data_IF_480789043923
#
_entry.id   IF_480789043923
#
_cell.length_a   1.000
_cell.length_b   1.000
_cell.length_c   1.000
_cell.angle_alpha   90.00
_cell.angle_beta   90.00
_cell.angle_gamma   90.00
#
_symmetry.space_group_name_H-M   'P 1'
#
loop_
_entity.id
_entity.type
_entity.pdbx_description
1 polymer ?
#
# COMPACT_ATOMS: atom_id res chain seq x y z
N UNK A 1 30.08 -33.86 26.12
CA UNK A 1 29.81 -33.42 24.61
C UNK A 1 28.43 -32.26 24.42
N UNK A 2 28.66 -31.27 23.87
CA UNK A 2 27.93 -30.43 23.62
C UNK A 2 28.15 -29.88 22.11
N UNK A 3 27.60 -30.50 21.30
CA UNK A 3 27.51 -29.83 20.06
C UNK A 3 26.50 -29.46 19.23
N UNK A 4 26.34 -28.57 18.51
CA UNK A 4 25.11 -28.70 17.73
C UNK A 4 23.63 -28.26 17.54
N UNK A 5 23.74 -26.77 18.40
CA UNK A 5 22.01 -26.00 18.04
C UNK A 5 22.22 -24.54 17.38
N UNK A 6 23.54 -24.18 16.84
CA UNK A 6 23.72 -23.31 15.99
C UNK A 6 23.25 -23.95 14.73
N UNK A 7 22.03 -24.58 14.31
CA UNK A 7 21.49 -24.20 13.16
C UNK A 7 21.52 -22.84 12.28
N UNK A 8 22.70 -22.60 11.80
CA UNK A 8 22.46 -20.77 11.37
C UNK A 8 21.23 -20.47 10.68
N UNK A 9 21.00 -19.43 11.48
CA UNK A 9 20.38 -18.19 10.98
C UNK A 9 20.65 -17.97 9.54
N UNK A 10 19.99 -18.71 8.96
CA UNK A 10 20.20 -18.06 7.20
C UNK A 10 19.21 -16.66 7.39
N UNK A 11 20.32 -16.02 7.58
CA UNK A 11 19.48 -14.94 6.95
C UNK A 11 18.38 -14.66 5.72
N UNK A 12 17.07 -14.97 6.27
CA UNK A 12 16.02 -14.66 5.10
C UNK A 12 16.30 -13.22 4.64
N UNK A 13 16.31 -13.43 3.49
CA UNK A 13 16.08 -11.92 2.55
C UNK A 13 14.47 -11.51 2.72
N UNK A 14 14.36 -10.23 3.17
CA UNK A 14 13.45 -9.58 4.31
C UNK A 14 12.87 -8.58 2.97
N UNK A 15 11.89 -9.05 2.57
CA UNK A 15 10.91 -8.36 1.75
C UNK A 15 9.28 -8.00 2.26
N UNK A 16 9.63 -7.00 2.56
CA UNK A 16 8.41 -6.31 3.53
C UNK A 16 8.93 -4.73 2.92
N UNK A 17 6.75 -4.13 2.09
CA UNK A 17 6.12 -3.03 2.06
C UNK A 17 5.90 -2.64 3.14
N UNK A 18 5.59 -1.53 3.41
CA UNK A 18 4.34 -0.81 4.79
C UNK A 18 4.09 0.50 3.82
N UNK A 19 2.92 0.35 3.71
CA UNK A 19 2.11 1.38 2.78
C UNK A 19 0.92 2.30 3.55
N UNK A 20 0.73 3.66 3.26
CA UNK A 20 -0.72 4.29 3.92
C UNK A 20 -1.31 4.67 2.24
N UNK A 21 -2.52 4.64 1.93
CA UNK A 21 -2.97 5.08 0.94
C UNK A 21 -4.44 5.33 1.08
N UNK A 22 -5.11 5.72 -0.44
CA UNK A 22 -6.78 5.69 0.10
C UNK A 22 -6.82 4.36 -1.04
N UNK A 23 -7.82 3.76 -0.72
CA UNK A 23 -7.90 2.51 -1.15
C UNK A 23 -9.27 2.25 -2.15
N UNK A 24 -9.20 2.00 -3.38
CA UNK A 24 -9.73 2.13 -4.36
C UNK A 24 -9.83 0.83 -5.25
N UNK A 25 -11.17 0.67 -6.40
CA UNK A 25 -11.49 -0.67 -7.09
C UNK A 25 -11.22 -1.71 -6.77
N UNK A 26 -12.06 -1.92 -5.25
CA UNK A 26 -12.27 -3.07 -4.16
C UNK A 26 -13.02 -4.40 -5.74
N UNK A 27 -12.37 -4.98 -5.58
CA UNK A 27 -12.32 -6.24 -6.37
C UNK A 27 -12.36 -7.83 -5.56
N UNK A 28 -13.22 -8.70 -5.49
CA UNK A 28 -12.99 -10.23 -4.53
C UNK A 28 -13.22 -10.66 -6.05
N UNK A 29 -12.40 -11.81 -5.59
CA UNK A 29 -12.33 -13.08 -6.21
C UNK A 29 -11.20 -14.35 -6.07
N UNK A 30 -11.10 -14.96 -7.22
CA UNK A 30 -10.44 -15.97 -6.86
C UNK A 30 -8.63 -16.57 -7.70
N UNK A 31 -7.72 -16.36 -6.98
CA UNK A 31 -6.85 -16.73 -7.93
C UNK A 31 -5.97 -18.34 -7.40
N UNK A 32 -6.30 -19.35 -8.42
CA UNK A 32 -5.76 -20.08 -8.21
C UNK A 32 -6.90 -21.06 -7.42
N UNK A 33 -5.89 -21.48 -6.23
CA UNK A 33 -7.01 -21.96 -5.05
C UNK A 33 -7.22 -21.80 -4.04
N UNK A 34 -6.70 -19.81 -4.15
CA UNK A 34 -6.84 -18.85 -2.88
C UNK A 34 -7.90 -17.82 -3.25
N UNK A 35 -8.75 -17.72 -1.92
CA UNK A 35 -9.87 -16.56 -2.17
C UNK A 35 -8.94 -15.18 -2.27
N UNK A 36 -9.18 -13.90 -3.33
CA UNK A 36 -8.26 -12.97 -3.06
C UNK A 36 -9.40 -11.37 -2.88
N UNK A 37 -8.82 -10.54 -1.70
CA UNK A 37 -9.55 -9.23 -1.51
C UNK A 37 -8.37 -8.17 -2.66
N UNK A 38 -8.31 -7.53 -3.80
CA UNK A 38 -7.39 -6.74 -4.41
C UNK A 38 -8.40 -5.51 -4.34
N UNK A 39 -7.53 -4.53 -4.61
CA UNK A 39 -7.78 -2.86 -4.59
C UNK A 39 -6.55 -2.36 -5.05
N UNK A 40 -6.62 -1.01 -5.26
CA UNK A 40 -5.60 -0.09 -5.87
C UNK A 40 -5.64 0.91 -4.74
N UNK A 41 -4.57 0.68 -4.29
CA UNK A 41 -3.94 2.00 -3.30
C UNK A 41 -3.53 2.78 -3.73
N UNK A 42 -3.50 3.98 -3.00
CA UNK A 42 -3.02 5.34 -3.99
C UNK A 42 -2.51 5.62 -3.05
N UNK A 43 -1.44 6.26 -3.06
CA UNK A 43 -0.21 6.83 -2.31
C UNK A 43 0.52 8.11 -2.57
N UNK A 44 -0.03 9.57 -2.18
CA UNK A 44 0.41 10.75 -2.61
C UNK A 44 1.69 11.29 -1.52
N UNK A 45 3.01 11.37 -2.33
CA UNK A 45 4.16 11.43 -1.60
C UNK A 45 3.91 13.01 -1.75
N UNK A 46 4.29 14.18 -0.59
CA UNK A 46 4.43 15.28 -0.91
C UNK A 46 5.85 15.51 -0.48
N UNK A 47 6.38 16.14 -1.99
CA UNK A 47 8.16 16.58 -1.40
C UNK A 47 8.22 18.02 -1.77
N UNK A 48 8.53 18.22 -0.54
CA UNK A 48 9.09 19.47 -0.26
C UNK A 48 10.78 19.91 -0.25
N UNK A 49 11.24 20.07 -1.59
CA UNK A 49 12.07 20.65 -2.22
C UNK A 49 12.36 21.83 -1.78
N UNK A 50 13.37 22.16 -0.22
CA UNK A 50 13.98 23.61 -0.39
C UNK A 50 14.75 23.82 -1.89
N UNK A 51 14.24 24.64 -2.47
CA UNK A 51 15.14 25.55 -3.33
C UNK A 51 16.43 25.78 -3.27
N UNK A 52 17.61 24.74 -3.43
CA UNK A 52 18.55 24.97 -3.54
C UNK A 52 19.33 25.54 -4.86
N UNK A 53 19.21 27.06 -4.78
CA UNK A 53 19.85 27.17 -6.32
C UNK A 53 19.53 27.24 -7.67
N UNK A 54 19.26 28.35 -8.65
CA UNK A 54 19.01 27.88 -10.19
C UNK A 54 20.15 27.18 -10.80
N UNK A 55 19.66 25.79 -11.23
CA UNK A 55 20.68 25.30 -12.30
C UNK A 55 19.97 25.56 -13.46
N UNK A 56 20.65 25.86 -14.69
CA UNK A 56 20.30 26.30 -15.93
C UNK A 56 19.47 25.47 -16.53
N UNK A 57 18.74 26.28 -17.31
CA UNK A 57 17.03 25.31 -18.23
C UNK A 57 18.61 24.74 -18.87
N UNK A 58 17.94 23.36 -19.10
CA UNK A 58 18.19 22.91 -20.51
C UNK A 58 16.76 22.91 -21.61
N UNK A 59 16.60 22.88 -22.84
CA UNK A 59 15.16 23.23 -23.39
C UNK A 59 14.97 21.77 -23.42
N UNK A 60 13.83 21.45 -23.03
CA UNK A 60 12.46 20.15 -23.48
C UNK A 60 11.71 19.69 -22.75
N UNK A 61 11.61 19.64 -21.98
CA UNK A 61 10.24 19.82 -20.83
C UNK A 61 8.96 19.97 -20.69
N UNK A 62 8.00 19.44 -21.34
CA UNK A 62 6.42 20.03 -21.34
C UNK A 62 6.13 19.97 -20.07
N UNK A 63 4.64 21.46 -19.94
CA UNK A 63 4.26 21.65 -18.82
C UNK A 63 3.64 20.90 -17.63
N UNK A 64 4.17 20.41 -16.25
CA UNK A 64 2.95 19.95 -15.52
C UNK A 64 2.32 20.87 -14.94
N UNK A 65 0.85 21.36 -14.00
CA UNK A 65 0.04 21.57 -13.96
C UNK A 65 0.62 22.62 -12.37
N UNK A 66 1.67 23.41 -12.43
CA UNK A 66 1.36 24.38 -11.04
C UNK A 66 0.38 24.49 -10.67
N UNK A 67 -0.03 24.80 -9.29
CA UNK A 67 -0.62 25.82 -8.51
C UNK A 67 -0.18 26.17 -7.51
N UNK A 68 0.20 27.65 -7.98
CA UNK A 68 0.61 28.98 -7.28
C UNK A 68 -0.37 29.23 -6.35
N UNK A 69 0.02 29.29 -4.57
CA UNK A 69 -0.94 30.03 -4.02
C UNK A 69 0.79 31.10 -3.04
N UNK A 70 0.17 32.28 -2.70
CA UNK A 70 0.80 32.78 -2.28
C UNK A 70 0.90 33.10 -0.95
N UNK A 71 2.16 32.55 -0.25
CA UNK A 71 2.38 32.59 1.30
C UNK A 71 3.20 34.05 1.74
N UNK A 72 3.36 34.83 2.56
CA UNK A 72 3.86 36.39 3.24
C UNK A 72 5.07 36.21 3.10
N UNK A 73 6.31 35.11 3.08
CA UNK A 73 7.18 35.43 3.06
C UNK A 73 7.87 34.93 1.58
N UNK A 74 8.15 35.60 0.81
CA UNK A 74 8.55 34.99 -0.55
C UNK A 74 9.53 33.87 -1.01
N UNK A 75 9.77 33.19 -0.23
CA UNK A 75 10.23 31.72 -0.70
C UNK A 75 9.45 30.75 -1.86
N UNK A 76 9.78 30.86 -2.90
CA UNK A 76 8.54 29.86 -3.75
C UNK A 76 9.37 28.38 -2.73
N UNK A 77 8.99 27.62 -2.71
CA UNK A 77 8.65 26.55 -2.45
C UNK A 77 7.76 26.02 -3.44
N UNK A 78 8.78 25.37 -4.82
CA UNK A 78 7.77 24.34 -5.21
C UNK A 78 7.63 23.26 -5.09
N UNK A 79 6.20 22.87 -4.83
CA UNK A 79 5.29 21.74 -3.94
C UNK A 79 5.47 20.66 -5.35
N UNK A 80 5.83 19.96 -5.35
CA UNK A 80 6.03 18.76 -6.00
C UNK A 80 4.58 17.45 -5.50
N UNK A 81 3.78 17.33 -6.08
CA UNK A 81 2.27 16.03 -5.60
C UNK A 81 2.91 15.45 -6.54
N UNK A 82 3.47 13.78 -5.74
CA UNK A 82 3.81 12.34 -6.41
C UNK A 82 2.48 11.90 -5.73
N UNK A 83 1.33 11.44 -7.07
CA UNK A 83 0.85 10.40 -6.89
C UNK A 83 0.86 8.97 -7.58
N UNK A 84 1.23 8.09 -6.30
CA UNK A 84 1.59 6.68 -7.18
C UNK A 84 0.37 5.36 -6.65
N UNK A 85 0.08 4.59 -7.67
CA UNK A 85 -0.76 3.60 -7.76
C UNK A 85 -0.27 2.34 -7.61
N UNK A 86 -1.40 1.46 -6.65
CA UNK A 86 -0.14 -0.06 -6.07
C UNK A 86 -1.62 -0.99 -6.50
N UNK A 87 -1.29 -1.85 -7.20
CA UNK A 87 -2.35 -2.98 -6.96
C UNK A 87 -2.06 -3.85 -5.73
N UNK A 88 -3.15 -4.37 -4.80
CA UNK A 88 -3.18 -4.96 -3.60
C UNK A 88 -3.63 -6.06 -3.63
N UNK A 89 -3.64 -7.17 -3.35
CA UNK A 89 -3.83 -8.43 -3.23
C UNK A 89 -3.54 -9.33 -1.60
N UNK A 90 -4.92 -8.92 -1.65
CA UNK A 90 -4.70 -9.63 0.07
C UNK A 90 -5.70 -11.27 -0.07
N UNK A 91 -4.39 -12.40 0.28
CA UNK A 91 -4.72 -13.53 -0.13
C UNK A 91 -5.06 -14.20 0.92
N UNK A 92 -6.19 -14.96 0.73
CA UNK A 92 -7.11 -15.94 2.24
C UNK A 92 -7.58 -16.85 2.42
N UNK A 93 -8.06 -17.51 3.32
CA UNK A 93 -9.44 -17.76 3.55
C UNK A 93 -10.63 -17.39 3.07
N UNK A 94 -11.73 -18.01 2.26
CA UNK A 94 -13.10 -16.84 2.23
C UNK A 94 -13.26 -15.73 3.12
N UNK A 95 -13.74 -16.72 4.18
CA UNK A 95 -13.89 -16.10 5.63
C UNK A 95 -12.91 -14.64 5.78
N UNK A 96 -11.73 -14.82 5.70
CA UNK A 96 -11.24 -13.78 6.02
C UNK A 96 -10.99 -12.32 5.03
N UNK A 97 -11.40 -13.11 3.35
CA UNK A 97 -11.79 -12.08 1.73
C UNK A 97 -12.84 -11.46 2.64
N UNK A 98 -13.98 -11.98 2.58
CA UNK A 98 -15.37 -11.70 3.70
C UNK A 98 -15.33 -10.30 4.72
N UNK A 99 -14.61 -11.03 5.43
CA UNK A 99 -14.44 -10.33 6.55
C UNK A 99 -13.90 -8.29 6.08
N UNK A 100 -12.79 -8.62 5.08
CA UNK A 100 -12.05 -7.81 4.87
C UNK A 100 -13.03 -6.96 4.03
N UNK A 101 -14.35 -7.44 2.84
CA UNK A 101 -15.12 -6.65 2.05
C UNK A 101 -15.99 -6.26 3.08
N UNK A 102 -16.68 -6.60 4.67
CA UNK A 102 -17.24 -6.01 5.43
C UNK A 102 -16.78 -4.93 5.86
N UNK A 103 -15.43 -5.07 5.73
CA UNK A 103 -14.71 -3.96 6.66
C UNK A 103 -14.18 -2.81 5.99
N UNK A 104 -13.84 -3.04 4.58
CA UNK A 104 -13.25 -2.10 4.33
C UNK A 104 -13.87 -1.51 2.82
N UNK A 105 -14.33 -0.06 3.32
CA UNK A 105 -15.00 0.28 1.78
C UNK A 105 -14.22 1.25 0.56
N UNK A 106 -14.30 1.23 -0.13
CA UNK A 106 -13.96 2.47 -1.54
C UNK A 106 -13.84 3.65 -0.45
N UNK A 107 -12.27 4.40 -0.30
CA UNK A 107 -12.19 5.61 0.04
C UNK A 107 -11.54 5.27 1.25
N UNK A 108 -11.87 4.32 1.95
CA UNK A 108 -11.14 4.44 2.97
C UNK A 108 -9.49 4.62 3.17
N UNK A 109 -8.75 5.08 4.11
CA UNK A 109 -7.31 5.02 4.46
C UNK A 109 -7.07 4.02 5.11
N UNK A 110 -6.27 3.49 4.34
CA UNK A 110 -5.36 1.93 4.85
C UNK A 110 -4.22 2.13 5.22
N UNK A 111 -3.98 0.90 6.10
CA UNK A 111 -2.37 0.99 6.05
C UNK A 111 -2.12 -0.77 5.73
N UNK A 112 -1.07 -0.82 4.80
CA UNK A 112 -0.68 -1.84 3.91
C UNK A 112 0.77 -2.67 4.30
N UNK A 113 0.76 -3.71 4.78
CA UNK A 113 2.22 -4.45 5.35
C UNK A 113 1.84 -5.48 4.66
N UNK A 114 3.00 -5.72 3.87
CA UNK A 114 3.06 -6.77 2.42
C UNK A 114 4.37 -7.31 1.97
N UNK A 115 4.33 -7.78 0.57
CA UNK A 115 5.43 -8.57 0.12
C UNK A 115 5.73 -7.51 -1.70
N UNK A 116 6.41 -6.84 -1.66
CA UNK A 116 6.35 -6.42 -3.32
C UNK A 116 6.43 -7.96 -4.41
N UNK A 117 5.90 -8.28 -4.65
CA UNK A 117 6.31 -9.23 -6.12
C UNK A 117 5.94 -8.55 -7.33
N UNK A 118 6.57 -9.28 -8.37
CA UNK A 118 6.57 -9.11 -9.80
C UNK A 118 6.01 -10.43 -10.71
N UNK A 119 4.54 -10.39 -10.45
CA UNK A 119 4.06 -11.42 -11.69
C UNK A 119 3.99 -11.39 -13.17
N UNK A 120 4.58 -12.64 -14.15
CA UNK A 120 4.36 -12.35 -15.38
C UNK A 120 2.83 -12.71 -15.52
N UNK A 121 2.49 -11.48 -16.52
CA UNK A 121 1.29 -11.76 -17.44
C UNK A 121 0.77 -12.13 -18.67
N UNK A 122 0.97 -12.45 -19.54
CA UNK A 122 0.63 -13.01 -21.03
C UNK A 122 -0.15 -11.81 -21.59
N UNK A 123 0.09 -10.34 -21.71
CA UNK A 123 -0.71 -9.87 -22.28
C UNK A 123 -0.65 -9.14 -24.19
N UNK A 124 -1.60 -9.93 -25.14
CA UNK A 124 -1.60 -9.97 -26.20
C UNK A 124 -0.44 -11.18 -26.71
N UNK A 125 0.41 -11.82 -26.28
CA UNK A 125 0.91 -13.24 -26.43
C UNK A 125 2.33 -12.78 -26.01
N UNK A 126 2.74 -11.33 -25.39
CA UNK A 126 3.34 -11.01 -24.47
C UNK A 126 3.68 -11.21 -23.11
N UNK A 127 4.72 -11.41 -22.86
CA UNK A 127 5.40 -11.49 -20.94
C UNK A 127 5.72 -10.07 -20.37
N UNK A 128 4.80 -9.67 -19.76
CA UNK A 128 5.26 -8.61 -18.92
C UNK A 128 4.67 -8.41 -17.78
N UNK A 129 5.73 -7.69 -16.92
CA UNK A 129 5.94 -8.04 -15.12
C UNK A 129 4.58 -7.19 -15.01
N UNK A 130 4.06 -7.85 -14.00
CA UNK A 130 2.85 -6.81 -13.21
C UNK A 130 3.35 -6.81 -11.70
N UNK A 131 3.85 -5.51 -11.28
CA UNK A 131 4.19 -5.74 -9.83
C UNK A 131 2.76 -5.53 -8.87
N UNK A 132 3.05 -5.86 -8.13
CA UNK A 132 1.52 -6.46 -6.86
C UNK A 132 2.37 -6.49 -5.40
N UNK A 133 1.56 -5.93 -4.79
CA UNK A 133 1.79 -5.79 -3.04
C UNK A 133 0.50 -7.39 -3.05
N UNK A 134 1.46 -8.06 -2.18
CA UNK A 134 0.73 -9.89 -1.77
C UNK A 134 0.37 -9.35 -0.32
N UNK A 135 -0.32 -9.63 0.49
CA UNK A 135 -0.60 -9.24 1.44
C UNK A 135 -1.47 -10.80 2.04
N UNK A 136 -0.30 -11.86 2.47
CA UNK A 136 -0.59 -13.33 3.03
C UNK A 136 -1.83 -13.11 4.45
N UNK A 137 -2.77 -13.73 4.75
CA UNK A 137 -3.21 -13.89 5.79
C UNK A 137 -2.14 -14.42 6.90
N UNK A 138 -1.90 -13.76 7.73
CA UNK A 138 -0.88 -14.60 9.04
C UNK A 138 0.12 -13.47 9.32
N UNK A 139 0.75 -13.73 10.06
CA UNK A 139 1.69 -13.10 11.59
C UNK A 139 2.29 -11.92 10.50
N UNK A 140 2.37 -12.00 9.22
CA UNK A 140 3.65 -10.92 8.80
C UNK A 140 3.38 -10.16 7.98
N UNK A 141 2.22 -10.02 7.30
CA UNK A 141 1.42 -9.50 6.49
C UNK A 141 -0.02 -8.72 6.97
N UNK A 142 -0.55 -7.79 6.95
CA UNK A 142 -1.91 -7.25 7.42
C UNK A 142 -2.01 -6.24 6.67
N UNK A 143 -3.90 -5.84 6.63
CA UNK A 143 -4.14 -4.69 5.99
C UNK A 143 -5.18 -3.97 7.25
N UNK A 144 -4.94 -2.94 7.76
CA UNK A 144 -5.25 -1.54 8.81
C UNK A 144 -6.02 -0.97 8.12
N UNK A 145 -6.89 -1.10 8.72
CA UNK A 145 -8.08 0.31 8.48
C UNK A 145 -7.70 1.45 9.30
N UNK A 146 -7.25 2.73 8.96
CA UNK A 146 -6.34 3.83 9.45
C UNK A 146 -7.49 5.54 9.66
N UNK A 147 -8.44 4.82 8.64
CA UNK A 147 -9.64 5.78 8.58
C UNK A 147 -10.60 5.49 7.40
N UNK A 148 -11.84 6.22 7.78
CA UNK A 148 -13.03 5.73 6.95
C UNK A 148 -13.88 6.61 6.86
N UNK A 149 -14.21 7.72 5.64
CA UNK A 149 -15.33 8.72 5.71
C UNK A 149 -16.88 8.69 6.31
N UNK A 150 -17.03 7.00 6.02
CA UNK A 150 -18.02 6.57 6.45
C UNK A 150 -18.34 6.27 8.05
N UNK A 151 -17.23 5.72 8.69
CA UNK A 151 -17.61 4.99 10.25
C UNK A 151 -16.66 6.30 11.21
N UNK A 152 -16.16 7.41 10.83
CA UNK A 152 -16.21 8.49 11.31
C UNK A 152 -16.61 8.91 13.22
N UNK A 153 -17.94 8.35 13.28
CA UNK A 153 -18.62 8.48 14.45
C UNK A 153 -18.35 7.12 15.04
N UNK A 154 -17.58 5.60 15.07
CA UNK A 154 -17.27 4.94 15.87
C UNK A 154 -16.04 4.32 15.42
N UNK A 155 -14.45 4.96 15.14
CA UNK A 155 -13.55 4.50 14.56
C UNK A 155 -13.04 4.06 16.08
N UNK A 156 -13.19 3.87 17.20
CA UNK A 156 -12.39 3.39 18.43
C UNK A 156 -12.91 2.46 19.10
N UNK A 157 -14.13 1.43 18.66
CA UNK A 157 -14.97 0.59 18.60
C UNK A 157 -14.29 -0.85 17.60
N UNK A 158 -14.28 -0.26 16.37
CA UNK A 158 -13.90 -1.11 15.24
C UNK A 158 -12.56 -1.28 15.15
N UNK A 159 -11.59 -0.78 16.19
CA UNK A 159 -10.11 -0.54 16.11
C UNK A 159 -9.85 -1.45 16.98
N UNK A 160 -10.92 -1.81 18.45
CA UNK A 160 -10.73 -2.86 19.37
C UNK A 160 -11.29 -3.98 18.99
N UNK A 161 -12.61 -4.03 17.87
CA UNK A 161 -12.67 -5.14 17.46
C UNK A 161 -12.08 -5.92 16.89
N UNK A 162 -11.30 -5.23 15.64
CA UNK A 162 -10.37 -5.65 14.14
C UNK A 162 -8.94 -6.57 15.49
N UNK A 163 -8.38 -6.20 16.67
CA UNK A 163 -7.41 -6.14 17.93
C UNK A 163 -7.56 -7.51 18.46
N UNK A 164 -9.05 -7.46 18.88
CA UNK A 164 -9.66 -8.56 19.34
C UNK A 164 -9.65 -9.91 18.95
N UNK A 165 -10.15 -9.69 17.13
CA UNK A 165 -10.55 -11.32 16.52
C UNK A 165 -8.63 -11.50 16.16
N UNK A 166 -7.80 -10.93 15.60
CA UNK A 166 -6.36 -11.25 15.45
C UNK A 166 -5.89 -11.41 16.43
N UNK A 167 -6.28 -12.15 17.99
CA UNK A 167 -5.59 -12.28 19.11
C UNK A 167 -6.61 -13.73 19.45
N UNK A 168 -7.57 -13.85 19.00
CA UNK A 168 -8.23 -15.33 19.25
C UNK A 168 -7.48 -16.57 18.68
N UNK A 169 -7.00 -16.25 17.58
CA UNK A 169 -6.14 -17.26 16.29
C UNK A 169 -4.75 -17.44 16.93
#
# INVERSE_FOLDING_TARGET
MFSSTFRRLAIRPLNRVTMVGAMHDIQVGFLDRCSVFQFTLTCTVLDFQKVAEPQPKSPGSLPSSTRTAPNANGEEVEKHINKEQYTVRCLGSEAYTEALKNYLDDGCIVRVIGRLKTTEVVDAGKKQPFPCIIVEQGRWSTVSLVHSLRKQRRDWQLQNILTSVATLE
#
